data_IF_393070243769
#
_entry.id   IF_393070243769
#
_cell.length_a   1.000
_cell.length_b   1.000
_cell.length_c   1.000
_cell.angle_alpha   90.00
_cell.angle_beta   90.00
_cell.angle_gamma   90.00
#
_symmetry.space_group_name_H-M   'P 1'
#
loop_
_entity.id
_entity.type
_entity.pdbx_description
1 polymer ?
#
# COMPACT_ATOMS: atom_id res chain seq x y z
N UNK A 1 -4.87 9.41 11.94
CA UNK A 1 -5.41 8.32 11.53
C UNK A 1 -4.58 7.40 11.49
N UNK A 2 -4.26 6.49 12.12
CA UNK A 2 -4.15 4.99 12.38
C UNK A 2 -4.63 4.57 11.30
N UNK A 3 -4.28 3.87 10.01
CA UNK A 3 -5.08 3.08 9.56
C UNK A 3 -4.55 1.41 9.98
N UNK A 4 -5.73 1.15 10.14
CA UNK A 4 -5.70 -0.24 11.36
C UNK A 4 -6.73 -1.50 9.94
N UNK A 5 -5.10 -2.00 9.86
CA UNK A 5 -5.52 -3.16 8.23
C UNK A 5 -6.51 -4.12 8.98
N UNK A 6 -5.75 -4.41 10.01
CA UNK A 6 -7.26 -5.57 10.97
C UNK A 6 -8.61 -5.14 10.63
N UNK A 7 -9.28 -3.67 10.82
CA UNK A 7 -10.31 -3.46 10.75
C UNK A 7 -10.69 -3.15 9.75
N UNK A 8 -9.67 -2.43 8.56
CA UNK A 8 -10.31 -2.66 7.45
C UNK A 8 -10.40 -4.08 6.52
N UNK A 9 -9.83 -5.22 6.68
CA UNK A 9 -9.83 -6.75 6.28
C UNK A 9 -11.40 -7.06 6.78
N UNK A 10 -11.97 -6.48 7.63
CA UNK A 10 -13.16 -6.61 8.36
C UNK A 10 -14.17 -6.11 7.53
N UNK A 11 -14.56 -4.57 6.81
CA UNK A 11 -15.46 -3.84 6.43
C UNK A 11 -15.08 -3.87 4.96
N UNK A 12 -13.82 -4.71 4.59
CA UNK A 12 -13.56 -4.71 2.85
C UNK A 12 -14.48 -6.02 2.66
N UNK A 13 -15.41 -5.60 1.61
CA UNK A 13 -16.32 -6.16 0.44
C UNK A 13 -15.33 -7.62 -0.14
N UNK A 14 -15.59 -8.22 -0.75
CA UNK A 14 -14.95 -9.52 -1.29
C UNK A 14 -14.86 -8.67 -3.22
N UNK A 15 -13.92 -8.79 -3.41
CA UNK A 15 -13.96 -7.81 -4.80
C UNK A 15 -13.78 -8.79 -5.96
N UNK A 16 -14.44 -8.97 -7.47
CA UNK A 16 -14.47 -9.57 -8.42
C UNK A 16 -13.65 -9.33 -9.50
N UNK A 17 -12.79 -7.61 -9.09
CA UNK A 17 -11.69 -7.36 -9.95
C UNK A 17 -11.07 -6.74 -9.02
N UNK A 18 -9.70 -6.39 -10.06
CA UNK A 18 -8.52 -5.47 -9.59
C UNK A 18 -9.31 -3.53 -9.74
N UNK A 19 -10.86 -3.43 -10.45
CA UNK A 19 -11.27 -1.81 -10.63
C UNK A 19 -11.93 -1.65 -9.08
N UNK A 20 -12.78 -3.12 -8.95
CA UNK A 20 -13.71 -2.43 -7.49
C UNK A 20 -12.71 -2.40 -6.76
N UNK A 21 -11.30 -3.36 -6.21
CA UNK A 21 -10.83 -3.05 -5.32
C UNK A 21 -10.16 -1.56 -5.11
N UNK A 22 -9.61 -1.16 -6.10
CA UNK A 22 -9.15 0.05 -6.63
C UNK A 22 -9.71 0.88 -6.34
N UNK A 23 -11.38 1.05 -6.64
CA UNK A 23 -12.07 2.57 -6.14
C UNK A 23 -12.50 2.46 -5.01
N UNK A 24 -12.86 1.37 -4.31
CA UNK A 24 -13.28 1.08 -2.96
C UNK A 24 -11.93 2.05 -1.90
N UNK A 25 -10.59 1.28 -2.34
CA UNK A 25 -9.58 1.99 -1.84
C UNK A 25 -9.11 3.47 -1.98
N UNK A 26 -9.59 3.89 -3.21
CA UNK A 26 -9.74 5.29 -3.35
C UNK A 26 -10.54 5.83 -2.97
N UNK A 27 -11.75 5.74 -2.53
CA UNK A 27 -13.31 6.00 -2.08
C UNK A 27 -12.63 5.99 -0.47
N UNK A 28 -11.83 5.22 0.75
CA UNK A 28 -12.03 5.48 1.79
C UNK A 28 -10.65 6.02 1.99
N UNK A 29 -9.63 5.85 0.91
CA UNK A 29 -8.01 6.72 1.32
C UNK A 29 -7.80 8.31 0.39
N UNK A 30 -8.67 8.43 -0.48
CA UNK A 30 -8.28 9.51 -1.02
C UNK A 30 -6.70 9.64 -1.74
N UNK A 31 -6.48 10.30 -1.43
CA UNK A 31 -4.63 10.97 -1.93
C UNK A 31 -3.76 10.05 -1.61
N UNK A 32 -4.30 9.27 -0.59
CA UNK A 32 -3.43 8.16 0.77
C UNK A 32 -3.56 6.86 -0.15
N UNK A 33 -3.74 6.75 -1.05
CA UNK A 33 -3.42 5.72 -1.40
C UNK A 33 -3.18 5.66 -3.07
N UNK A 34 -2.04 5.53 -3.80
CA UNK A 34 -1.57 5.99 -4.76
C UNK A 34 -0.98 4.62 -5.54
N UNK A 35 -0.84 4.37 -6.68
CA UNK A 35 -0.07 3.32 -7.44
C UNK A 35 1.57 3.01 -7.21
N UNK A 36 1.87 2.26 -6.49
CA UNK A 36 3.54 2.20 -7.04
C UNK A 36 3.81 1.70 -7.94
N UNK A 37 3.71 0.21 -8.50
CA UNK A 37 4.08 -0.71 -9.72
C UNK A 37 2.69 -1.37 -10.39
N UNK A 38 3.23 -2.50 -11.41
CA UNK A 38 2.10 -3.34 -11.31
C UNK A 38 3.32 -4.42 -11.97
N UNK A 39 3.22 -5.52 -11.81
CA UNK A 39 4.09 -6.67 -11.73
C UNK A 39 3.09 -7.97 -12.73
N UNK A 40 3.84 -8.83 -13.23
CA UNK A 40 2.83 -10.06 -13.61
C UNK A 40 3.73 -11.39 -12.63
N UNK A 41 2.64 -12.06 -12.21
CA UNK A 41 3.36 -12.84 -11.18
C UNK A 41 2.33 -14.43 -11.17
N UNK A 42 2.77 -15.09 -11.43
CA UNK A 42 2.38 -16.31 -11.54
C UNK A 42 1.39 -16.17 -13.12
N UNK A 43 1.52 -15.39 -14.17
CA UNK A 43 0.51 -15.12 -15.43
C UNK A 43 -0.45 -14.51 -15.11
N UNK A 44 -0.65 -13.95 -13.68
CA UNK A 44 -1.62 -12.59 -13.55
C UNK A 44 -1.30 -11.49 -13.42
N UNK A 45 -1.50 -10.62 -13.45
CA UNK A 45 -1.29 -8.83 -13.06
C UNK A 45 -1.78 -8.80 -11.76
N UNK A 46 -0.89 -8.03 -11.46
CA UNK A 46 -0.37 -7.83 -10.12
C UNK A 46 -0.39 -6.49 -9.99
N UNK A 47 -1.17 -5.48 -8.64
CA UNK A 47 -0.73 -4.18 -8.51
C UNK A 47 -0.23 -3.78 -7.21
N UNK A 48 0.83 -2.97 -7.04
CA UNK A 48 1.40 -2.69 -6.01
C UNK A 48 0.72 -1.42 -5.99
N UNK A 49 -0.06 -0.98 -4.71
CA UNK A 49 -0.50 0.33 -3.85
C UNK A 49 0.34 0.71 -2.61
N UNK A 50 0.88 1.99 -2.35
CA UNK A 50 1.21 2.52 -1.23
C UNK A 50 -0.01 3.34 -0.40
N UNK A 51 -0.22 2.49 0.63
CA UNK A 51 -1.49 3.32 1.48
C UNK A 51 -0.43 4.32 2.86
N UNK A 52 -0.67 5.56 2.36
CA UNK A 52 0.02 6.21 2.97
C UNK A 52 -0.87 6.38 4.70
N UNK A 53 -0.73 5.62 5.77
CA UNK A 53 -0.69 5.98 7.12
C UNK A 53 -0.74 7.29 7.36
N UNK A 54 -0.05 7.96 7.68
CA UNK A 54 0.89 8.54 8.50
C UNK A 54 1.51 9.43 7.55
N UNK A 55 0.83 10.46 7.10
CA UNK A 55 1.69 11.73 6.20
C UNK A 55 2.75 12.13 6.75
N UNK A 56 2.92 12.72 7.83
CA UNK A 56 4.14 13.43 8.89
C UNK A 56 5.35 12.14 8.94
N UNK A 57 4.90 10.86 9.05
CA UNK A 57 5.80 10.05 9.16
C UNK A 57 6.63 9.81 7.73
N UNK A 58 5.49 9.90 7.02
CA UNK A 58 5.92 9.69 5.35
C UNK A 58 7.07 10.12 4.94
N UNK A 59 6.62 11.73 4.97
CA UNK A 59 6.91 12.67 4.23
C UNK A 59 8.42 12.82 5.22
N UNK A 60 8.81 12.42 6.71
CA UNK A 60 9.76 12.70 7.39
C UNK A 60 10.76 11.66 6.92
N UNK A 61 10.33 10.76 6.24
CA UNK A 61 11.28 8.95 5.90
C UNK A 61 11.48 9.47 4.77
N UNK A 62 10.77 9.83 3.99
CA UNK A 62 11.19 10.21 2.10
C UNK A 62 12.55 11.19 2.60
N UNK A 63 12.35 12.29 3.09
CA UNK A 63 13.10 12.81 3.76
C UNK A 63 15.07 12.73 3.89
N UNK A 64 14.69 11.52 5.10
CA UNK A 64 15.60 10.99 5.34
C UNK A 64 16.51 9.81 4.61
N UNK A 65 15.28 9.06 3.99
CA UNK A 65 15.59 8.30 2.74
C UNK A 65 16.22 8.95 1.42
N UNK A 66 15.86 10.24 1.23
CA UNK A 66 16.44 11.33 0.32
C UNK A 66 17.92 11.74 0.56
N UNK A 67 17.99 11.88 1.91
CA UNK A 67 19.53 12.64 2.05
C UNK A 67 20.48 11.20 2.41
N UNK A 68 19.70 10.07 2.64
CA UNK A 68 20.90 8.91 2.71
C UNK A 68 20.76 8.35 1.85
N UNK A 69 21.86 9.12 0.49
CA UNK A 69 22.13 8.11 -0.18
C UNK A 69 23.50 7.05 -0.14
N UNK A 70 22.88 6.01 -0.26
CA UNK A 70 23.90 4.67 -0.16
C UNK A 70 23.19 3.30 0.38
N UNK A 71 22.17 2.61 -0.30
CA UNK A 71 22.51 1.33 -0.09
C UNK A 71 21.83 0.06 1.16
N UNK A 72 21.19 0.85 1.87
CA UNK A 72 20.16 0.44 2.85
C UNK A 72 18.86 -0.71 2.08
N UNK A 73 18.63 -1.60 2.12
CA UNK A 73 17.31 -2.59 2.12
C UNK A 73 16.67 -1.81 3.45
N UNK A 74 15.33 -1.63 2.78
CA UNK A 74 14.33 -1.30 3.59
C UNK A 74 14.25 -2.44 5.33
N UNK A 75 14.81 -1.80 6.06
CA UNK A 75 15.15 -2.34 7.23
C UNK A 75 14.54 -1.84 8.40
N UNK A 76 14.41 -0.72 8.11
CA UNK A 76 13.73 -0.05 9.30
C UNK A 76 12.26 0.01 9.36
N UNK A 77 12.32 -1.13 10.87
CA UNK A 77 10.71 -1.29 10.89
C UNK A 77 9.77 -0.06 10.68
N UNK A 78 10.03 1.23 11.17
CA UNK A 78 9.33 2.15 11.79
C UNK A 78 8.77 2.97 9.72
N UNK A 79 9.57 2.05 8.78
CA UNK A 79 9.42 2.67 7.73
C UNK A 79 7.95 2.18 7.30
N UNK A 80 7.74 0.61 7.87
CA UNK A 80 7.02 -0.21 7.54
C UNK A 80 5.15 0.67 8.75
N UNK A 81 5.65 1.00 9.35
CA UNK A 81 4.48 1.76 10.35
C UNK A 81 3.93 3.10 9.29
N UNK A 82 4.78 3.95 8.45
CA UNK A 82 3.91 4.84 8.08
C UNK A 82 3.38 4.87 6.85
N UNK A 83 3.38 3.38 6.09
CA UNK A 83 2.50 3.14 5.19
C UNK A 83 2.71 1.90 5.06
N UNK A 84 1.86 1.30 4.49
CA UNK A 84 1.00 -0.43 4.02
C UNK A 84 1.25 -0.50 2.48
N UNK A 85 1.94 -1.47 2.08
CA UNK A 85 2.11 -2.14 0.67
C UNK A 85 0.55 -2.72 0.49
N UNK A 86 -0.30 -2.20 -0.73
CA UNK A 86 -1.70 -2.90 -0.77
C UNK A 86 -1.45 -3.41 -1.63
N UNK A 87 -1.61 -5.08 -2.35
CA UNK A 87 -1.31 -5.92 -3.62
C UNK A 87 -2.56 -6.29 -4.06
N UNK A 88 -2.55 -5.83 -5.28
CA UNK A 88 -4.33 -6.64 -5.67
C UNK A 88 -3.83 -6.95 -6.81
N UNK A 89 -4.58 -8.18 -7.40
CA UNK A 89 -4.68 -9.31 -7.74
C UNK A 89 -5.51 -8.82 -9.38
N UNK A 90 -5.37 -9.50 -10.19
CA UNK A 90 -6.73 -8.56 -11.52
C UNK A 90 -7.92 -9.53 -10.82
N UNK A 91 -7.71 -10.38 -10.20
CA UNK A 91 -9.17 -10.98 -9.88
C UNK A 91 -9.73 -10.04 -8.80
N UNK A 92 -8.81 -9.61 -8.18
CA UNK A 92 -9.56 -8.60 -6.95
C UNK A 92 -8.94 -9.21 -5.85
N UNK A 93 -8.27 -9.95 -5.36
CA UNK A 93 -7.92 -10.55 -4.20
C UNK A 93 -6.35 -9.59 -3.82
N UNK A 94 -6.40 -9.37 -2.48
CA UNK A 94 -6.15 -8.52 -1.60
C UNK A 94 -4.49 -8.82 -0.87
N UNK A 95 -3.82 -8.77 -0.42
CA UNK A 95 -2.70 -8.75 -0.20
C UNK A 95 -2.01 -7.54 0.76
N UNK A 96 -2.30 -7.48 2.05
CA UNK A 96 -1.41 -6.65 2.72
C UNK A 96 -0.05 -6.67 2.86
N UNK A 97 1.01 -6.00 2.41
CA UNK A 97 1.88 -6.31 2.76
C UNK A 97 2.59 -5.47 3.74
N UNK A 98 2.40 -6.05 5.05
CA UNK A 98 3.59 -4.72 5.81
C UNK A 98 4.61 -5.24 7.12
#
# INVERSE_FOLDING_TARGET
>A
MDIDITSLSQDMPDFHNHEEAREWFKNQFHERFSLRSSDDEDGKKVYYYHLIKHPDQYEQYMESFAKEQEGHEITNMETFESYSTVQITEDGDIHFIS
#
